data_IF_285371146600
#
_entry.id   IF_285371146600
#
_cell.length_a   1.000
_cell.length_b   1.000
_cell.length_c   1.000
_cell.angle_alpha   90.00
_cell.angle_beta   90.00
_cell.angle_gamma   90.00
#
_symmetry.space_group_name_H-M   'P 1'
#
loop_
_entity.id
_entity.type
_entity.pdbx_description
1 polymer ?
#
# COMPACT_ATOMS: atom_id res chain seq x y z
N UNK A 1 -3.37 -11.68 2.38
CA UNK A 1 -3.99 -10.77 2.21
C UNK A 1 -3.93 -10.08 3.71
N UNK A 2 -3.40 -10.35 4.63
CA UNK A 2 -2.89 -9.47 5.84
C UNK A 2 -1.87 -8.52 5.35
N UNK A 3 -0.57 -8.88 4.93
CA UNK A 3 0.22 -7.97 4.59
C UNK A 3 -0.78 -7.06 3.63
N UNK A 4 -1.33 -6.50 2.48
CA UNK A 4 -1.48 -6.46 1.12
C UNK A 4 -2.62 -5.50 1.85
N UNK A 5 -3.15 -5.92 3.02
CA UNK A 5 -4.39 -4.90 3.24
C UNK A 5 -3.40 -3.63 4.43
N UNK A 6 -2.59 -4.12 5.41
CA UNK A 6 -1.99 -3.76 5.97
C UNK A 6 -1.11 -2.56 4.97
N UNK A 7 -0.71 -3.11 3.96
CA UNK A 7 -0.07 -1.82 3.06
C UNK A 7 -0.55 -1.09 2.69
N UNK A 8 -2.11 -1.31 2.04
CA UNK A 8 -2.70 0.11 1.60
C UNK A 8 -4.04 0.72 2.89
N UNK A 9 -3.84 0.04 4.26
CA UNK A 9 -4.01 0.89 5.21
C UNK A 9 -3.06 1.62 5.75
N UNK A 10 -1.70 1.48 5.62
CA UNK A 10 -0.84 2.11 6.26
C UNK A 10 -0.36 3.44 5.09
N UNK A 11 -0.76 2.93 4.05
CA UNK A 11 -0.50 4.20 2.98
C UNK A 11 -2.03 5.36 2.99
N UNK A 12 -3.24 4.90 3.50
CA UNK A 12 -4.41 5.18 3.34
C UNK A 12 -4.13 6.37 4.96
N UNK A 13 -3.31 5.80 6.00
CA UNK A 13 -3.27 6.60 7.02
C UNK A 13 -1.83 8.01 7.05
N UNK A 14 -1.16 7.32 6.20
CA UNK A 14 0.30 8.15 5.91
C UNK A 14 -0.42 9.49 5.15
N UNK A 15 -1.28 9.76 3.65
CA UNK A 15 -1.87 10.33 3.25
C UNK A 15 -2.67 11.41 3.90
N UNK A 16 -3.33 10.63 4.57
CA UNK A 16 -4.14 11.73 5.94
C UNK A 16 -3.16 12.52 6.60
N UNK A 17 -2.24 11.47 7.47
CA UNK A 17 -1.21 12.39 8.32
C UNK A 17 -0.26 13.40 7.16
N UNK A 18 0.03 13.62 6.37
CA UNK A 18 0.54 14.61 5.04
C UNK A 18 -0.45 15.71 4.80
N UNK A 19 -2.10 15.82 4.75
CA UNK A 19 -2.16 16.71 4.90
C UNK A 19 -2.63 17.45 5.91
N UNK A 20 -2.68 17.21 6.75
CA UNK A 20 -3.00 17.29 9.05
C UNK A 20 -1.39 17.61 8.98
N UNK A 21 -0.13 17.35 8.84
CA UNK A 21 0.82 17.78 9.22
C UNK A 21 1.29 19.30 8.69
N UNK A 22 0.52 19.62 7.24
CA UNK A 22 1.13 20.85 6.83
C UNK A 22 2.32 20.80 6.07
N UNK A 23 2.89 22.22 6.09
CA UNK A 23 4.05 22.73 5.38
C UNK A 23 5.34 21.86 6.18
N UNK A 24 5.54 21.29 7.68
CA UNK A 24 6.68 20.86 7.94
C UNK A 24 6.85 19.02 7.57
N UNK A 25 5.45 18.57 6.76
CA UNK A 25 5.79 17.42 6.19
C UNK A 25 6.42 17.35 4.65
N UNK A 26 6.65 18.79 4.52
CA UNK A 26 7.68 18.62 3.01
C UNK A 26 9.44 19.01 2.89
N UNK A 27 9.77 19.00 4.11
CA UNK A 27 11.22 19.27 4.40
C UNK A 27 11.71 18.26 4.45
N UNK A 28 12.86 17.61 4.01
CA UNK A 28 13.52 16.62 4.20
C UNK A 28 14.63 16.41 5.40
N UNK A 29 14.56 17.80 6.21
CA UNK A 29 15.06 17.69 7.41
C UNK A 29 14.23 17.44 8.54
N UNK A 30 12.94 17.14 7.99
CA UNK A 30 11.62 16.40 8.73
C UNK A 30 12.00 14.85 8.40
N UNK A 31 11.43 13.99 9.72
CA UNK A 31 11.44 12.78 9.86
C UNK A 31 10.01 11.98 9.11
N UNK A 32 8.84 12.80 8.54
CA UNK A 32 7.53 12.36 8.19
C UNK A 32 7.97 12.45 6.73
N UNK A 33 8.68 13.57 5.75
CA UNK A 33 8.87 13.45 4.25
C UNK A 33 9.42 11.92 3.60
N UNK A 34 10.79 11.53 4.30
CA UNK A 34 11.07 10.49 4.29
C UNK A 34 10.36 9.12 4.55
N UNK A 35 9.30 9.01 5.12
CA UNK A 35 8.54 8.08 5.93
C UNK A 35 7.32 8.42 4.82
N UNK A 36 6.79 9.08 4.21
CA UNK A 36 5.65 9.56 3.54
C UNK A 36 6.28 8.51 1.78
N UNK A 37 7.50 8.86 1.76
CA UNK A 37 8.49 8.14 0.48
C UNK A 37 8.25 7.02 0.47
N UNK A 38 8.86 6.15 1.93
CA UNK A 38 9.31 4.94 2.27
C UNK A 38 7.92 4.17 2.13
N UNK A 39 6.70 4.52 2.87
CA UNK A 39 5.23 4.10 2.58
C UNK A 39 5.30 3.89 1.11
N UNK A 40 5.15 4.80 0.18
CA UNK A 40 4.64 4.51 -1.26
C UNK A 40 5.74 4.17 -2.04
N UNK A 41 6.90 3.59 -1.37
CA UNK A 41 7.76 2.83 -2.41
C UNK A 41 7.04 1.19 -1.72
N UNK A 42 6.87 0.86 -0.58
CA UNK A 42 6.46 -0.38 -0.40
C UNK A 42 4.94 -0.83 -0.98
N UNK A 43 4.10 -0.01 -1.24
CA UNK A 43 3.10 -0.35 -1.71
C UNK A 43 2.85 -0.22 -4.04
N UNK A 44 4.74 -0.30 -3.59
CA UNK A 44 5.19 -1.04 -5.39
C UNK A 44 5.73 -1.84 -5.35
N UNK A 45 5.86 -2.75 -4.32
CA UNK A 45 6.17 -3.78 -3.89
C UNK A 45 5.23 -5.35 -4.96
N UNK A 46 5.69 -6.64 -4.46
CA UNK A 46 4.79 -7.26 -5.74
C UNK A 46 3.47 -7.71 -4.02
N UNK A 47 4.06 -7.93 -3.14
CA UNK A 47 3.21 -7.75 -2.11
C UNK A 47 2.08 -6.95 -2.00
N UNK A 48 2.04 -5.43 -2.53
CA UNK A 48 0.99 -4.93 -1.89
C UNK A 48 -0.10 -4.87 -3.18
N UNK A 49 0.24 -5.73 -4.27
CA UNK A 49 -0.86 -5.87 -5.48
C UNK A 49 -1.87 -6.05 -4.96
N UNK A 50 -3.02 -5.21 -5.57
CA UNK A 50 -4.22 -5.69 -4.98
C UNK A 50 -4.42 -7.18 -6.04
N UNK A 51 -4.17 -7.51 -6.99
CA UNK A 51 -4.37 -8.57 -7.82
C UNK A 51 -4.31 -9.97 -6.77
N UNK A 52 -3.94 -9.72 -5.53
CA UNK A 52 -3.62 -10.95 -4.88
C UNK A 52 -5.43 -10.93 -3.73
N UNK A 53 -5.88 -9.82 -3.92
CA UNK A 53 -7.71 -9.97 -3.87
C UNK A 53 -8.49 -10.62 -5.16
N UNK A 54 -8.26 -10.45 -5.59
CA UNK A 54 -8.47 -10.84 -7.03
C UNK A 54 -8.25 -12.51 -7.32
N UNK A 55 -7.35 -12.77 -6.99
CA UNK A 55 -7.04 -14.34 -6.78
C UNK A 55 -7.57 -15.42 -5.86
N UNK A 56 -7.31 -15.22 -4.91
CA UNK A 56 -8.41 -15.20 -3.82
C UNK A 56 -9.85 -15.45 -3.98
N UNK A 57 -10.39 -14.31 -4.51
CA UNK A 57 -11.96 -14.10 -4.77
C UNK A 57 -12.52 -15.35 -5.80
N UNK A 58 -11.35 -15.51 -6.66
CA UNK A 58 -11.52 -16.29 -8.21
C UNK A 58 -11.58 -17.86 -7.37
N UNK A 59 -10.47 -18.25 -6.70
CA UNK A 59 -10.74 -19.36 -5.76
C UNK A 59 -12.12 -19.73 -4.54
N UNK A 60 -12.43 -18.42 -4.04
CA UNK A 60 -13.21 -18.69 -3.55
C UNK A 60 -14.98 -18.85 -4.33
N UNK A 61 -14.77 -18.55 -4.96
CA UNK A 61 -15.72 -18.44 -6.55
C UNK A 61 -15.95 -19.41 -7.27
N UNK A 62 -14.82 -20.57 -6.94
CA UNK A 62 -15.08 -21.71 -7.89
C UNK A 62 -14.41 -21.28 -9.31
N UNK A 63 -13.79 -20.18 -9.50
CA UNK A 63 -13.65 -19.67 -10.60
C UNK A 63 -11.60 -20.24 -10.80
N UNK A 64 -10.95 -20.36 -12.07
CA UNK A 64 -9.83 -20.83 -12.67
C UNK A 64 -8.54 -19.19 -12.27
N UNK A 65 -7.90 -19.35 -10.80
CA UNK A 65 -7.43 -18.21 -10.62
C UNK A 65 -6.35 -18.10 -11.82
N UNK A 66 -5.88 -16.97 -12.22
CA UNK A 66 -4.89 -16.58 -13.17
C UNK A 66 -3.69 -16.57 -12.35
N UNK A 67 -2.50 -16.25 -12.92
CA UNK A 67 -1.48 -16.10 -11.99
C UNK A 67 -1.09 -15.06 -12.08
N UNK A 68 -0.76 -14.49 -10.38
CA UNK A 68 -0.44 -13.26 -10.59
C UNK A 68 0.83 -12.66 -10.12
N UNK A 69 1.69 -13.05 -11.17
CA UNK A 69 2.88 -13.70 -11.53
C UNK A 69 3.96 -12.28 -12.30
N UNK A 70 2.88 -11.83 -13.27
CA UNK A 70 3.27 -11.25 -14.52
C UNK A 70 3.25 -10.15 -14.47
#
# INVERSE_FOLDING_TARGET
>A
MASTHATHEAAAVIDTAYGLAGSNAIFEDRPFERRFRDMHAVTQQLQARRAHYEHVGAYLLGLEPTPAFL
#
